data_IF_591112751374
#
_entry.id   IF_591112751374
#
_cell.length_a   1.000
_cell.length_b   1.000
_cell.length_c   1.000
_cell.angle_alpha   90.00
_cell.angle_beta   90.00
_cell.angle_gamma   90.00
#
_symmetry.space_group_name_H-M   'P 1'
#
loop_
_entity.id
_entity.type
_entity.pdbx_description
1 polymer ?
#
# COMPACT_ATOMS: atom_id res chain seq x y z
N UNK A 1 -51.28 32.79 -44.98
CA UNK A 1 -50.74 32.73 -43.67
C UNK A 1 -50.50 31.40 -42.95
N UNK A 2 -49.40 30.83 -43.32
CA UNK A 2 -47.57 30.84 -43.10
C UNK A 2 -47.93 31.23 -41.28
N UNK A 3 -47.80 30.27 -40.64
CA UNK A 3 -46.03 29.87 -40.51
C UNK A 3 -45.96 28.11 -39.51
N UNK A 4 -45.68 27.44 -39.70
CA UNK A 4 -44.21 26.84 -40.05
C UNK A 4 -43.78 26.30 -38.38
N UNK A 5 -43.62 24.88 -38.32
CA UNK A 5 -43.03 24.47 -36.98
C UNK A 5 -41.50 24.81 -36.98
N UNK A 6 -41.00 24.84 -35.89
CA UNK A 6 -39.74 24.57 -35.68
C UNK A 6 -39.29 23.10 -35.06
N UNK A 7 -38.75 21.84 -36.00
CA UNK A 7 -38.33 21.16 -35.11
C UNK A 7 -36.46 20.93 -35.00
N UNK A 8 -36.92 21.25 -33.76
CA UNK A 8 -35.48 20.86 -33.18
C UNK A 8 -34.23 19.93 -32.71
N UNK A 9 -33.96 19.42 -33.95
CA UNK A 9 -33.08 18.13 -34.31
C UNK A 9 -32.06 18.27 -32.89
N UNK A 10 -32.44 17.57 -31.57
CA UNK A 10 -31.67 17.11 -30.46
C UNK A 10 -30.63 15.94 -31.69
N UNK A 11 -28.98 16.53 -31.61
CA UNK A 11 -28.50 15.96 -32.00
C UNK A 11 -28.02 14.75 -30.99
N UNK A 12 -28.01 13.74 -30.58
CA UNK A 12 -27.17 12.66 -29.18
C UNK A 12 -25.61 13.11 -29.64
N UNK A 13 -25.10 13.53 -28.53
CA UNK A 13 -23.67 13.18 -28.43
C UNK A 13 -23.41 12.18 -27.95
N UNK A 14 -23.18 11.34 -28.82
CA UNK A 14 -22.70 9.81 -28.37
C UNK A 14 -21.48 10.19 -27.70
N UNK A 15 -20.91 10.50 -25.99
CA UNK A 15 -20.25 10.08 -25.46
C UNK A 15 -19.78 9.00 -25.57
N UNK A 16 -18.45 8.67 -26.43
CA UNK A 16 -17.80 7.24 -26.59
C UNK A 16 -16.77 7.46 -25.34
N UNK A 17 -17.34 6.77 -24.06
CA UNK A 17 -16.36 6.38 -22.89
C UNK A 17 -15.69 5.54 -23.87
N UNK A 18 -14.52 5.96 -23.69
CA UNK A 18 -13.34 4.94 -23.79
C UNK A 18 -13.22 4.36 -22.34
N UNK A 19 -14.02 2.96 -22.83
CA UNK A 19 -13.18 2.08 -21.87
C UNK A 19 -11.90 1.60 -22.40
N UNK A 20 -10.87 2.17 -21.83
CA UNK A 20 -9.44 1.75 -21.72
C UNK A 20 -9.62 0.63 -21.39
N UNK A 21 -9.91 -0.58 -21.71
CA UNK A 21 -9.41 -2.30 -21.73
C UNK A 21 -7.72 -2.58 -21.59
N UNK A 22 -7.49 -2.16 -19.91
CA UNK A 22 -6.01 -2.63 -20.00
C UNK A 22 -6.03 -4.48 -20.64
N UNK A 23 -5.69 -4.17 -21.34
CA UNK A 23 -4.81 -6.08 -22.59
C UNK A 23 -4.13 -6.42 -21.49
N UNK A 24 -4.41 -7.32 -20.66
CA UNK A 24 -3.44 -8.22 -20.37
C UNK A 24 -2.25 -8.63 -21.58
N UNK A 25 -0.99 -9.40 -20.66
CA UNK A 25 -0.51 -9.92 -21.90
C UNK A 25 -0.28 -11.34 -21.26
N UNK A 26 0.80 -12.12 -22.16
CA UNK A 26 0.97 -13.19 -21.39
C UNK A 26 2.97 -13.24 -21.34
N UNK A 27 3.24 -13.93 -19.87
CA UNK A 27 4.58 -13.63 -19.63
C UNK A 27 5.52 -14.12 -20.69
N UNK A 28 5.48 -15.39 -21.36
CA UNK A 28 6.02 -15.84 -22.47
C UNK A 28 6.40 -15.44 -23.81
N UNK A 29 5.31 -13.97 -23.81
CA UNK A 29 5.70 -13.17 -25.27
C UNK A 29 6.79 -11.88 -24.54
N UNK A 30 7.39 -12.35 -23.65
CA UNK A 30 7.84 -11.21 -23.14
C UNK A 30 9.05 -11.29 -22.60
N UNK A 31 10.35 -10.81 -22.48
CA UNK A 31 11.90 -10.96 -22.63
C UNK A 31 11.59 -10.56 -20.67
N UNK A 32 12.42 -11.33 -19.78
CA UNK A 32 12.36 -10.74 -18.54
C UNK A 32 13.04 -9.46 -18.13
N UNK A 33 14.22 -9.10 -18.55
CA UNK A 33 14.55 -7.67 -18.78
C UNK A 33 13.70 -6.64 -19.04
N UNK A 34 12.16 -7.15 -20.01
CA UNK A 34 10.97 -6.21 -20.14
C UNK A 34 9.87 -6.62 -19.19
N UNK A 35 10.28 -6.95 -18.64
CA UNK A 35 9.23 -6.95 -17.04
C UNK A 35 9.40 -5.87 -15.91
N UNK A 36 9.13 -5.14 -15.85
CA UNK A 36 8.86 -4.46 -14.18
C UNK A 36 7.95 -5.39 -13.56
N UNK A 37 8.89 -5.32 -12.27
CA UNK A 37 7.97 -6.27 -11.52
C UNK A 37 8.37 -5.11 -10.16
N UNK A 38 6.72 -5.14 -9.80
CA UNK A 38 6.37 -4.52 -8.28
C UNK A 38 6.71 -5.67 -7.21
N UNK A 39 7.33 -5.80 -5.67
CA UNK A 39 7.43 -6.90 -5.09
C UNK A 39 7.50 -6.52 -3.72
N UNK A 40 6.62 -6.36 -3.16
CA UNK A 40 6.16 -5.89 -1.53
C UNK A 40 6.08 -7.28 -0.51
N UNK A 41 6.99 -7.02 0.61
CA UNK A 41 7.11 -7.98 1.83
C UNK A 41 6.53 -7.51 3.04
N UNK A 42 5.21 -7.55 3.21
CA UNK A 42 4.67 -6.77 4.31
C UNK A 42 4.28 -7.54 5.55
N UNK A 43 5.02 -7.14 6.82
CA UNK A 43 4.85 -7.71 8.09
C UNK A 43 3.92 -7.31 8.75
N UNK A 44 2.78 -7.05 9.20
CA UNK A 44 1.82 -7.18 10.42
C UNK A 44 1.75 -7.36 11.62
N UNK A 45 3.20 -8.29 12.06
CA UNK A 45 3.51 -8.52 13.52
C UNK A 45 2.99 -9.68 13.44
N UNK A 46 1.42 -10.15 13.03
CA UNK A 46 1.07 -11.91 12.86
C UNK A 46 1.87 -12.82 12.02
N UNK A 47 1.75 -11.96 10.48
CA UNK A 47 1.60 -12.57 9.37
C UNK A 47 2.96 -11.83 8.40
N UNK A 48 3.41 -12.55 7.29
CA UNK A 48 4.22 -11.66 6.60
C UNK A 48 3.54 -12.02 5.44
N UNK A 49 2.83 -10.93 4.38
CA UNK A 49 2.62 -11.49 3.29
C UNK A 49 4.05 -10.74 1.72
N UNK A 50 3.92 -12.07 1.36
CA UNK A 50 4.41 -11.08 -0.17
C UNK A 50 3.71 -11.04 -1.38
N UNK A 51 3.31 -9.65 -2.09
CA UNK A 51 2.73 -9.58 -2.85
C UNK A 51 3.83 -9.24 -4.35
N UNK A 52 3.28 -9.78 -5.39
CA UNK A 52 4.44 -9.54 -6.93
C UNK A 52 3.21 -9.44 -7.89
N UNK A 53 3.60 -8.40 -8.77
CA UNK A 53 2.81 -7.89 -9.66
C UNK A 53 4.15 -7.40 -10.99
N UNK A 54 3.60 -7.47 -12.02
CA UNK A 54 4.12 -8.14 -13.30
C UNK A 54 3.77 -6.86 -14.26
N UNK A 55 4.49 -6.25 -15.01
CA UNK A 55 3.78 -5.08 -16.09
C UNK A 55 5.04 -4.70 -17.32
N UNK A 56 4.45 -4.73 -18.00
CA UNK A 56 5.18 -4.55 -19.39
C UNK A 56 5.03 -2.38 -19.81
N UNK A 57 6.27 -1.83 -19.25
CA UNK A 57 6.28 -0.51 -19.85
C UNK A 57 6.32 0.43 -18.42
N UNK A 58 6.38 -0.13 -17.46
CA UNK A 58 6.26 0.51 -15.89
C UNK A 58 4.93 -0.21 -14.87
N UNK A 59 5.41 0.46 -13.58
CA UNK A 59 4.35 0.22 -12.39
C UNK A 59 2.81 0.71 -12.97
N UNK A 60 2.53 1.51 -14.16
CA UNK A 60 1.37 1.36 -14.69
C UNK A 60 1.20 0.88 -15.64
N UNK A 61 1.36 0.12 -16.48
CA UNK A 61 1.96 -0.61 -17.50
C UNK A 61 0.69 -1.82 -17.81
N UNK A 62 0.92 -2.73 -18.79
CA UNK A 62 0.11 -3.39 -19.31
C UNK A 62 0.02 -5.33 -18.36
N UNK A 63 -0.57 -5.35 -17.76
CA UNK A 63 -0.49 -6.16 -16.61
C UNK A 63 0.08 -7.84 -17.50
N UNK A 64 0.94 -8.36 -16.52
CA UNK A 64 1.28 -9.62 -16.95
C UNK A 64 1.01 -10.77 -16.51
N UNK A 65 0.22 -12.00 -16.65
CA UNK A 65 -0.24 -13.16 -16.53
C UNK A 65 0.77 -14.00 -17.00
N UNK A 66 1.43 -14.72 -16.30
CA UNK A 66 2.09 -15.93 -16.00
C UNK A 66 1.84 -17.25 -16.69
N UNK A 67 2.58 -17.47 -17.77
CA UNK A 67 1.86 -18.61 -18.35
C UNK A 67 2.15 -19.88 -17.47
N UNK A 68 1.44 -21.14 -17.81
CA UNK A 68 1.58 -22.65 -16.83
C UNK A 68 2.82 -22.95 -16.49
N UNK A 69 4.08 -22.69 -17.13
CA UNK A 69 5.05 -23.14 -16.53
C UNK A 69 6.24 -22.19 -16.16
N UNK A 70 5.18 -20.74 -16.65
CA UNK A 70 6.24 -19.69 -15.11
C UNK A 70 5.67 -19.67 -13.60
N UNK A 71 6.25 -19.92 -12.73
CA UNK A 71 5.67 -19.48 -11.67
C UNK A 71 6.45 -18.47 -10.95
N UNK A 72 6.46 -18.00 -9.50
CA UNK A 72 6.97 -17.18 -8.74
C UNK A 72 6.85 -18.07 -7.18
N UNK A 73 8.57 -17.89 -7.13
CA UNK A 73 9.05 -18.99 -5.60
C UNK A 73 9.15 -17.16 -4.54
N UNK A 74 8.66 -17.32 -3.25
CA UNK A 74 9.34 -16.74 -2.33
C UNK A 74 9.87 -17.58 -1.27
N UNK A 75 11.18 -17.19 -0.50
CA UNK A 75 11.83 -18.31 0.29
C UNK A 75 12.16 -17.54 1.56
N UNK A 76 12.03 -17.97 2.72
CA UNK A 76 12.74 -17.14 3.85
C UNK A 76 12.82 -17.86 4.87
N UNK A 77 13.81 -18.00 5.66
CA UNK A 77 14.56 -19.09 6.93
C UNK A 77 14.05 -20.47 6.24
N UNK A 78 14.56 -20.58 5.49
CA UNK A 78 14.48 -22.50 4.50
C UNK A 78 13.11 -23.30 3.76
N UNK A 79 12.22 -21.94 3.81
CA UNK A 79 10.82 -22.34 3.87
C UNK A 79 10.69 -21.77 2.59
N UNK A 80 10.23 -22.33 1.59
CA UNK A 80 9.68 -22.39 0.03
C UNK A 80 8.33 -22.26 -0.57
N UNK A 81 7.88 -20.93 -0.49
CA UNK A 81 6.17 -20.77 -1.02
C UNK A 81 5.92 -20.76 -2.34
N UNK A 82 5.35 -21.39 -3.70
CA UNK A 82 4.71 -21.11 -4.68
C UNK A 82 3.70 -19.99 -4.21
N UNK A 83 3.93 -18.86 -4.66
CA UNK A 83 2.77 -17.33 -4.91
C UNK A 83 1.64 -18.03 -5.88
N UNK A 84 0.55 -17.40 -5.27
CA UNK A 84 -0.43 -17.94 -6.32
C UNK A 84 -1.64 -16.81 -6.75
N UNK A 85 -1.90 -16.79 -7.68
CA UNK A 85 -2.39 -15.59 -8.04
C UNK A 85 -3.63 -14.95 -7.48
N UNK A 86 -3.85 -13.89 -7.45
CA UNK A 86 -4.92 -13.22 -6.59
C UNK A 86 -5.53 -12.56 -7.80
N UNK A 87 -7.26 -12.51 -7.56
CA UNK A 87 -8.23 -12.33 -8.84
C UNK A 87 -8.94 -11.67 -8.31
N UNK A 88 -8.47 -10.21 -8.36
CA UNK A 88 -8.96 -9.09 -8.10
C UNK A 88 -9.46 -8.42 -9.30
N UNK A 89 -10.56 -7.78 -9.37
CA UNK A 89 -10.72 -7.44 -10.66
C UNK A 89 -9.68 -6.01 -11.41
N UNK A 90 -9.40 -5.91 -11.00
CA UNK A 90 -8.40 -4.40 -11.39
C UNK A 90 -6.86 -4.40 -11.71
N UNK A 91 -6.23 -5.96 -11.48
CA UNK A 91 -4.85 -6.05 -11.31
C UNK A 91 -4.20 -7.57 -11.30
N UNK A 92 -3.44 -7.90 -11.86
CA UNK A 92 -2.87 -9.42 -11.79
C UNK A 92 -1.47 -9.64 -11.10
N UNK A 93 -1.97 -9.67 -9.55
CA UNK A 93 -0.73 -9.98 -8.59
C UNK A 93 -1.08 -11.38 -8.21
N UNK A 94 0.05 -12.17 -7.88
CA UNK A 94 0.79 -13.23 -7.00
C UNK A 94 1.27 -12.66 -5.89
N UNK A 95 0.39 -13.92 -4.63
CA UNK A 95 0.70 -13.51 -3.18
C UNK A 95 0.82 -14.82 -2.77
N UNK A 96 1.54 -14.80 -1.83
CA UNK A 96 1.81 -16.06 -0.95
C UNK A 96 2.07 -14.87 0.76
N UNK A 97 1.74 -16.01 2.13
CA UNK A 97 1.92 -15.59 3.62
C UNK A 97 2.75 -16.62 4.22
N UNK A 98 3.43 -16.08 4.90
CA UNK A 98 4.20 -16.79 5.61
C UNK A 98 4.43 -16.63 6.95
N UNK A 99 4.17 -17.72 8.12
CA UNK A 99 4.36 -17.00 9.54
C UNK A 99 5.50 -16.69 10.60
N UNK A 100 6.25 -15.84 9.54
CA UNK A 100 7.41 -15.48 9.80
C UNK A 100 7.51 -13.96 10.04
N UNK A 101 7.45 -13.20 10.91
CA UNK A 101 7.60 -11.86 11.40
C UNK A 101 8.74 -11.26 12.16
N UNK A 102 9.79 -11.97 12.18
CA UNK A 102 11.64 -11.23 12.89
C UNK A 102 11.74 -10.92 11.83
N UNK A 103 12.22 -9.35 12.27
CA UNK A 103 13.10 -8.70 11.94
C UNK A 103 14.69 -9.20 11.46
N UNK A 104 14.99 -8.45 10.26
CA UNK A 104 15.72 -9.24 9.57
C UNK A 104 16.24 -10.27 9.05
N UNK A 105 14.90 -11.03 8.72
CA UNK A 105 15.01 -11.98 7.67
C UNK A 105 14.30 -11.84 6.74
N UNK A 106 15.22 -12.15 5.81
CA UNK A 106 15.98 -12.02 4.55
C UNK A 106 14.83 -12.61 3.27
N UNK A 107 13.91 -12.41 2.71
CA UNK A 107 13.21 -13.17 1.73
C UNK A 107 13.91 -13.16 0.29
N UNK A 108 13.75 -13.89 -0.21
CA UNK A 108 14.19 -14.36 -1.34
C UNK A 108 13.07 -14.56 -2.56
N UNK A 109 12.60 -14.23 -3.86
CA UNK A 109 11.84 -14.15 -4.29
C UNK A 109 12.24 -14.52 -5.87
N UNK A 110 11.65 -15.18 -6.41
CA UNK A 110 12.27 -15.97 -7.55
C UNK A 110 11.28 -16.08 -8.75
N UNK A 111 11.29 -15.42 -10.21
CA UNK A 111 10.61 -15.76 -11.04
C UNK A 111 11.29 -16.47 -11.71
N UNK A 112 10.99 -17.82 -11.82
CA UNK A 112 11.31 -19.18 -12.71
C UNK A 112 10.73 -19.13 -13.95
N UNK A 113 11.52 -19.08 -15.26
CA UNK A 113 10.78 -19.15 -16.98
C UNK A 113 11.34 -20.04 -17.12
N UNK A 114 9.93 -20.72 -18.22
CA UNK A 114 10.19 -21.80 -18.79
C UNK A 114 11.28 -21.54 -20.14
N UNK A 115 10.94 -20.22 -20.81
CA UNK A 115 11.28 -19.94 -22.43
C UNK A 115 12.59 -18.68 -22.50
N UNK A 116 12.78 -18.16 -20.93
CA UNK A 116 13.55 -17.31 -20.93
C UNK A 116 14.37 -16.89 -19.70
N UNK A 117 15.37 -16.13 -19.22
CA UNK A 117 16.36 -16.18 -18.21
C UNK A 117 15.17 -16.27 -17.13
N UNK A 118 15.69 -16.74 -15.82
CA UNK A 118 15.33 -16.49 -14.46
C UNK A 118 15.42 -14.91 -13.91
N UNK A 119 14.49 -14.50 -12.97
CA UNK A 119 14.83 -13.28 -12.14
C UNK A 119 14.73 -13.36 -10.78
N UNK A 120 15.55 -12.78 -9.97
CA UNK A 120 15.21 -12.43 -8.88
C UNK A 120 15.64 -11.16 -8.06
N UNK A 121 14.54 -11.40 -6.54
CA UNK A 121 14.99 -9.71 -6.16
C UNK A 121 15.33 -10.28 -4.51
N UNK A 122 15.85 -10.02 -3.48
CA UNK A 122 16.50 -10.27 -2.30
C UNK A 122 15.77 -8.95 -1.55
N UNK A 123 15.59 -9.08 -0.35
CA UNK A 123 14.98 -8.04 1.07
C UNK A 123 15.04 -8.76 2.17
N UNK A 124 15.33 -7.51 2.88
CA UNK A 124 15.01 -8.11 4.40
C UNK A 124 14.21 -7.24 5.09
N UNK A 125 13.22 -8.13 6.09
CA UNK A 125 12.45 -7.35 6.48
C UNK A 125 13.24 -6.20 7.69
N UNK A 126 12.57 -5.43 7.91
CA UNK A 126 12.79 -4.17 8.85
C UNK A 126 12.89 -4.78 10.67
N UNK A 127 13.65 -4.27 11.60
CA UNK A 127 13.51 -4.41 12.83
C UNK A 127 12.29 -4.70 13.00
N UNK A 128 11.67 -5.83 13.40
CA UNK A 128 10.27 -5.26 14.26
C UNK A 128 9.87 -4.65 15.05
N UNK A 129 8.82 -4.40 15.39
CA UNK A 129 8.80 -3.43 16.56
C UNK A 129 7.12 -3.76 17.02
N UNK A 130 6.65 -3.02 17.93
CA UNK A 130 4.99 -2.91 18.44
C UNK A 130 5.07 -1.24 19.21
N UNK A 131 3.89 -0.93 18.92
CA UNK A 131 3.34 0.27 19.30
C UNK A 131 3.01 -0.43 20.77
N UNK A 132 3.74 0.34 21.84
CA UNK A 132 3.84 0.64 23.20
C UNK A 132 2.62 1.52 24.13
N UNK A 133 2.42 2.44 23.35
CA UNK A 133 1.17 3.94 23.84
C UNK A 133 1.28 4.20 22.34
N UNK A 134 -0.24 5.35 22.06
CA UNK A 134 -1.23 4.74 22.71
C UNK A 134 -1.97 3.40 22.32
N UNK A 135 -2.35 2.88 23.65
CA UNK A 135 -3.43 1.81 23.43
C UNK A 135 -4.87 1.56 22.46
N UNK A 136 -5.09 0.65 22.48
CA UNK A 136 -6.91 0.74 21.71
C UNK A 136 -7.51 1.67 22.99
N UNK A 137 -8.85 2.13 22.66
CA UNK A 137 -9.56 3.23 23.09
C UNK A 137 -9.16 4.29 24.66
N UNK A 138 -7.69 4.27 24.21
CA UNK A 138 -7.12 5.37 25.01
C UNK A 138 -7.85 7.04 24.40
N UNK A 139 -7.59 8.03 25.01
CA UNK A 139 -8.07 9.59 25.14
C UNK A 139 -6.69 10.23 24.56
N UNK A 140 -6.59 10.93 23.31
CA UNK A 140 -5.52 11.84 22.43
C UNK A 140 -6.41 12.96 22.11
N UNK A 141 -6.00 14.21 22.60
CA UNK A 141 -6.48 15.75 23.04
C UNK A 141 -5.47 16.62 21.66
N UNK A 142 -6.48 17.49 21.06
CA UNK A 142 -6.21 18.06 20.03
C UNK A 142 -5.14 18.85 20.07
N UNK A 143 -5.47 19.74 21.35
CA UNK A 143 -4.14 20.89 21.92
C UNK A 143 -3.08 19.71 22.73
N UNK A 144 -2.69 18.98 23.02
CA UNK A 144 -1.72 18.49 23.59
C UNK A 144 -0.97 17.67 22.64
N UNK A 145 0.59 17.36 22.37
CA UNK A 145 0.94 16.85 22.02
C UNK A 145 1.13 14.83 22.41
N UNK A 146 0.53 14.59 21.01
CA UNK A 146 0.52 12.99 20.94
C UNK A 146 1.30 12.03 20.83
N UNK A 147 2.50 11.48 21.77
CA UNK A 147 3.20 10.51 21.76
C UNK A 147 3.20 9.12 21.21
N UNK A 148 3.57 8.44 20.36
CA UNK A 148 3.62 7.02 19.85
C UNK A 148 4.69 6.64 20.36
N UNK A 149 4.88 5.55 21.39
CA UNK A 149 5.91 5.20 22.12
C UNK A 149 6.12 4.08 20.63
N UNK A 150 7.05 3.53 20.38
CA UNK A 150 7.53 2.07 19.66
C UNK A 150 8.68 2.08 20.66
N UNK A 151 8.74 0.10 20.31
CA UNK A 151 9.99 -0.61 20.59
C UNK A 151 11.06 -0.64 19.31
N UNK A 152 12.23 -0.54 19.99
CA UNK A 152 13.55 -0.88 18.85
C UNK A 152 13.80 0.57 17.90
N UNK A 153 14.91 0.28 17.52
CA UNK A 153 15.29 1.33 16.23
C UNK A 153 15.52 0.60 15.10
N UNK A 154 15.50 1.19 14.12
CA UNK A 154 16.23 0.83 12.73
C UNK A 154 16.50 1.61 12.10
N UNK A 155 17.70 2.19 12.37
CA UNK A 155 18.70 3.16 11.50
C UNK A 155 19.10 3.15 9.98
N UNK A 156 18.69 1.53 9.81
CA UNK A 156 18.48 1.32 8.21
C UNK A 156 17.21 1.00 7.31
N UNK A 157 16.38 1.78 8.48
CA UNK A 157 14.42 1.36 7.77
C UNK A 157 14.18 2.62 7.75
N UNK A 158 13.56 3.27 6.73
CA UNK A 158 12.58 4.69 6.80
C UNK A 158 11.08 4.13 7.00
N UNK A 159 11.10 5.90 7.95
CA UNK A 159 9.50 5.23 8.84
C UNK A 159 8.49 6.42 8.37
N UNK A 160 7.13 5.86 8.24
CA UNK A 160 6.08 6.71 8.01
C UNK A 160 4.91 6.44 9.04
N UNK A 161 4.47 7.46 8.88
CA UNK A 161 2.96 7.29 9.68
C UNK A 161 1.42 7.54 8.75
N UNK A 162 0.48 7.23 8.75
CA UNK A 162 -0.63 7.02 8.20
C UNK A 162 -1.69 7.46 9.36
N UNK A 163 -2.45 8.59 9.55
CA UNK A 163 -3.06 8.67 10.19
C UNK A 163 -4.70 8.66 9.79
N UNK A 164 -5.78 8.03 10.10
CA UNK A 164 -7.15 8.18 9.71
C UNK A 164 -7.60 8.55 11.06
N UNK A 165 -8.42 10.05 10.83
CA UNK A 165 -9.61 10.57 11.63
C UNK A 165 -10.66 10.30 11.06
N UNK A 166 -12.23 9.15 11.73
CA UNK A 166 -13.11 9.25 11.46
C UNK A 166 -13.92 10.27 12.43
N UNK A 167 -14.54 10.94 11.89
CA UNK A 167 -15.03 12.41 12.82
C UNK A 167 -16.50 12.81 12.28
N UNK A 168 -17.28 13.34 12.90
CA UNK A 168 -18.99 13.65 12.52
C UNK A 168 -18.76 15.67 11.76
N UNK A 169 -19.71 15.40 11.18
CA UNK A 169 -19.93 16.99 10.58
C UNK A 169 -20.72 17.58 11.49
N UNK A 170 -20.73 18.85 11.49
CA UNK A 170 -21.69 20.10 11.78
C UNK A 170 -23.29 19.66 11.63
N UNK A 171 -23.53 19.28 10.20
CA UNK A 171 -25.05 18.62 9.93
C UNK A 171 -25.41 17.24 10.33
N UNK A 172 -24.36 16.66 11.13
CA UNK A 172 -24.60 15.14 11.64
C UNK A 172 -24.21 14.11 10.83
N UNK A 173 -23.51 14.49 9.89
CA UNK A 173 -22.90 13.58 8.85
C UNK A 173 -21.63 12.74 9.11
N UNK A 174 -21.02 12.18 8.32
CA UNK A 174 -19.59 11.25 9.00
C UNK A 174 -18.59 11.88 7.69
N UNK A 175 -17.30 12.18 8.39
CA UNK A 175 -16.55 12.84 7.70
C UNK A 175 -14.96 11.74 7.92
N UNK A 176 -14.55 11.22 6.85
CA UNK A 176 -13.07 10.78 7.07
C UNK A 176 -11.56 11.71 6.94
N UNK A 177 -11.05 12.13 7.64
CA UNK A 177 -9.83 12.87 7.33
C UNK A 177 -8.50 11.81 7.39
N UNK A 178 -7.39 12.24 6.49
CA UNK A 178 -6.20 10.90 6.25
C UNK A 178 -5.16 12.16 5.82
N UNK A 179 -3.70 11.79 7.18
CA UNK A 179 -2.67 12.50 7.20
C UNK A 179 -1.50 11.43 6.83
N UNK A 180 -0.85 11.86 6.50
CA UNK A 180 0.53 10.83 6.21
C UNK A 180 1.93 11.58 5.99
N UNK A 181 2.64 11.24 6.16
CA UNK A 181 4.15 11.78 5.89
C UNK A 181 5.54 10.95 6.47
N UNK A 182 6.25 10.69 5.45
CA UNK A 182 7.88 10.04 5.86
C UNK A 182 8.78 11.00 7.04
N UNK A 183 9.15 10.08 7.61
CA UNK A 183 9.76 10.68 9.02
C UNK A 183 11.13 10.05 9.34
N UNK A 184 12.61 10.95 9.64
CA UNK A 184 13.77 10.45 9.95
C UNK A 184 13.71 10.20 11.23
N UNK A 185 12.98 10.36 11.89
CA UNK A 185 13.10 9.90 13.45
C UNK A 185 12.71 8.40 14.12
N UNK A 186 13.84 8.19 14.74
CA UNK A 186 13.86 6.83 15.17
C UNK A 186 13.33 6.41 16.42
N UNK A 187 12.46 5.66 17.20
CA UNK A 187 12.02 5.77 18.60
C UNK A 187 10.40 6.38 18.48
N UNK A 188 10.43 7.04 19.95
CA UNK A 188 9.19 7.49 20.03
C UNK A 188 8.48 8.62 18.91
N UNK A 189 7.03 8.56 18.31
CA UNK A 189 6.74 10.15 17.68
C UNK A 189 5.87 10.74 17.98
N UNK A 190 6.14 11.83 17.80
CA UNK A 190 5.26 13.10 18.41
C UNK A 190 4.62 13.64 17.54
N UNK A 191 3.26 14.01 17.74
CA UNK A 191 2.14 14.86 16.81
C UNK A 191 1.85 15.59 17.30
N UNK A 192 2.00 16.74 17.07
CA UNK A 192 1.00 17.74 17.63
C UNK A 192 -0.19 17.90 16.64
N UNK A 193 -1.46 17.07 16.66
CA UNK A 193 -2.69 17.40 16.10
C UNK A 193 -3.22 18.90 15.54
N UNK A 194 -2.59 20.19 16.07
CA UNK A 194 -3.14 21.49 15.59
C UNK A 194 -2.29 21.74 14.77
N UNK A 195 -0.96 20.98 14.37
CA UNK A 195 -0.40 21.58 12.98
C UNK A 195 -0.71 20.76 12.17
N UNK A 196 -1.67 20.00 11.76
CA UNK A 196 -2.05 19.20 10.88
C UNK A 196 -3.53 19.68 10.47
N UNK A 197 -3.67 20.62 9.13
CA UNK A 197 -4.71 21.16 8.26
C UNK A 197 -5.71 20.54 8.08
N UNK A 198 -5.77 18.94 8.27
CA UNK A 198 -6.67 17.96 8.57
C UNK A 198 -7.80 18.35 9.13
N UNK A 199 -7.66 18.75 10.03
CA UNK A 199 -8.90 19.72 11.49
C UNK A 199 -8.81 20.87 11.43
N UNK A 200 -8.65 21.53 10.21
CA UNK A 200 -9.19 23.05 9.85
C UNK A 200 -10.19 22.72 9.02
N UNK A 201 -10.41 21.65 8.26
CA UNK A 201 -11.65 21.32 7.72
C UNK A 201 -13.30 22.19 8.12
N UNK A 202 -13.80 22.75 7.46
CA UNK A 202 -14.86 23.50 7.68
C UNK A 202 -15.95 23.15 8.17
N UNK A 203 -16.47 21.75 7.69
CA UNK A 203 -17.52 21.00 8.48
C UNK A 203 -17.46 20.17 9.11
N UNK A 204 -16.23 20.04 10.09
CA UNK A 204 -15.89 19.49 11.18
C UNK A 204 -16.84 19.89 12.74
N UNK A 205 -17.10 18.83 13.13
CA UNK A 205 -18.32 19.27 14.38
C UNK A 205 -17.23 18.92 15.73
N UNK A 206 -16.02 20.36 15.63
CA UNK A 206 -15.29 20.06 17.00
C UNK A 206 -16.18 19.92 18.70
N UNK A 207 -17.41 19.98 18.56
CA UNK A 207 -18.17 19.73 20.18
C UNK A 207 -17.89 18.14 19.75
N UNK A 208 -17.80 17.21 18.96
CA UNK A 208 -17.62 15.51 18.96
C UNK A 208 -16.08 15.02 18.92
N UNK A 209 -16.28 13.98 19.29
CA UNK A 209 -14.92 13.72 19.48
C UNK A 209 -14.79 12.79 18.13
N UNK A 210 -13.43 12.56 17.80
CA UNK A 210 -12.94 11.95 16.44
C UNK A 210 -12.63 10.36 17.15
N UNK A 211 -13.11 9.39 15.85
CA UNK A 211 -12.31 8.04 16.57
C UNK A 211 -10.66 7.97 15.68
N UNK A 212 -9.56 7.76 16.20
CA UNK A 212 -8.38 8.03 15.23
C UNK A 212 -8.00 6.55 15.28
N UNK A 213 -6.87 6.05 14.42
CA UNK A 213 -5.93 5.39 14.45
C UNK A 213 -4.88 5.65 13.77
N UNK A 214 -4.00 5.21 14.22
CA UNK A 214 -2.36 5.18 13.70
C UNK A 214 -1.76 4.37 13.18
N UNK A 215 -1.16 4.17 12.11
CA UNK A 215 -0.57 3.10 11.39
C UNK A 215 1.10 3.55 10.89
N UNK A 216 1.90 3.00 11.79
CA UNK A 216 3.50 3.12 11.51
C UNK A 216 4.04 1.94 11.04
N UNK A 217 4.75 2.53 9.81
CA UNK A 217 5.39 1.56 8.80
C UNK A 217 6.66 1.66 9.04
N UNK A 218 7.65 0.50 9.12
CA UNK A 218 9.27 0.78 8.67
C UNK A 218 9.21 0.28 7.48
N UNK A 219 10.30 0.64 6.69
CA UNK A 219 10.29 0.04 5.27
C UNK A 219 11.99 -0.02 4.88
N UNK A 220 12.24 -1.00 3.97
CA UNK A 220 13.68 -1.14 3.64
C UNK A 220 12.98 -1.33 1.81
N UNK A 221 14.40 -0.88 1.23
CA UNK A 221 14.45 -1.37 -0.23
C UNK A 221 15.35 -2.42 -0.14
N UNK A 222 14.80 -3.44 -1.53
CA UNK A 222 16.11 -4.63 -1.73
C UNK A 222 16.93 -4.28 -2.63
N UNK A 223 17.19 -5.69 -3.34
CA UNK A 223 17.68 -5.56 -4.49
C UNK A 223 17.14 -6.63 -5.68
N UNK A 224 17.49 -6.69 -7.19
CA UNK A 224 16.59 -7.16 -8.32
C UNK A 224 17.79 -7.49 -9.23
N UNK A 225 17.58 -8.63 -9.87
CA UNK A 225 18.61 -9.08 -10.66
C UNK A 225 17.51 -9.18 -11.98
N UNK A 226 18.01 -9.02 -13.44
CA UNK A 226 17.19 -9.95 -14.32
C UNK A 226 15.99 -9.04 -15.03
N UNK A 227 15.30 -8.60 -14.06
CA UNK A 227 13.89 -7.54 -14.14
C UNK A 227 14.57 -6.62 -15.19
N UNK A 228 13.04 -5.72 -15.29
CA UNK A 228 13.69 -4.27 -15.99
C UNK A 228 14.29 -3.79 -14.85
N UNK A 229 14.96 -2.42 -15.45
CA UNK A 229 15.86 -1.68 -14.39
C UNK A 229 15.26 -0.77 -13.70
N UNK A 230 13.45 -0.38 -13.97
CA UNK A 230 12.93 0.48 -12.83
C UNK A 230 11.97 -0.38 -11.95
N UNK A 231 12.13 -1.91 -12.09
CA UNK A 231 11.62 -2.71 -10.79
C UNK A 231 11.82 -2.47 -9.78
N UNK A 232 11.25 -2.44 -8.98
CA UNK A 232 11.02 -2.29 -6.97
C UNK A 232 10.99 -3.47 -6.07
N UNK A 233 11.63 -3.81 -5.13
CA UNK A 233 11.39 -4.75 -4.19
C UNK A 233 11.73 -4.08 -2.82
N UNK A 234 10.13 -4.02 -1.80
CA UNK A 234 10.53 -3.05 -0.88
C UNK A 234 10.05 -4.58 0.45
N UNK A 235 9.76 -4.16 1.49
CA UNK A 235 9.70 -4.62 2.47
C UNK A 235 9.29 -4.14 4.08
N UNK A 236 8.74 -4.07 4.22
CA UNK A 236 7.66 -3.09 5.49
C UNK A 236 7.60 -4.06 6.65
N UNK A 237 7.54 -3.42 7.79
CA UNK A 237 7.21 -3.92 9.57
C UNK A 237 5.81 -2.21 9.52
N UNK A 238 4.94 -3.31 9.86
CA UNK A 238 3.60 -2.29 9.76
C UNK A 238 3.31 -2.52 11.14
N UNK A 239 2.91 -1.65 11.98
CA UNK A 239 1.85 -1.47 13.13
C UNK A 239 0.81 -0.69 13.68
N UNK A 240 -0.68 -1.15 13.81
CA UNK A 240 -1.27 -0.05 13.76
C UNK A 240 -2.18 -0.43 15.42
N UNK A 241 -2.30 1.26 15.90
CA UNK A 241 -3.46 1.08 16.58
C UNK A 241 -4.88 1.68 16.43
N UNK A 242 -5.97 1.21 16.53
CA UNK A 242 -6.96 1.75 16.27
C UNK A 242 -8.02 2.26 17.38
N UNK A 243 -9.28 3.02 17.27
CA UNK A 243 -10.17 3.31 17.97
C UNK A 243 -9.38 4.54 19.19
N UNK A 244 -8.60 5.20 18.99
CA UNK A 244 -8.24 6.04 19.57
C UNK A 244 -9.30 7.51 19.75
N UNK A 245 -9.52 8.02 21.29
CA UNK A 245 -10.43 8.81 20.69
C UNK A 245 -9.89 10.41 21.13
N UNK A 246 -10.04 10.71 19.99
CA UNK A 246 -9.67 12.51 19.86
C UNK A 246 -10.57 13.28 20.14
N UNK A 247 -9.97 14.09 21.22
CA UNK A 247 -10.86 15.01 22.12
C UNK A 247 -10.52 16.62 21.20
N UNK A 248 -11.21 17.78 21.03
CA UNK A 248 -10.98 18.57 21.00
C UNK A 248 -11.40 19.43 22.00
#
# INVERSE_FOLDING_TARGET
>A
MIFSSPYLKLVPLIAISLIACTSDTESDLIKTEGLWAGIKVESNGSRTRVNTEFNVGGSSGTNVILTSNDNVMATANGITKELEKDFDLLDVDYQGYFDITAGNTEFTIELKRNKNENASATVALPVSFSILSPQKGNDIFFNKAFNVHVDGTDSSSESSYNLVAKCKTKSGGNLTLLEGADFKQEGDYIFNLSDFVIFDHGDLDKSKSCIVSIEITREKTGTMSNFHSKSIVTSAQIRKVTDLLLKF
#
